data_IF_348757128301
#
_entry.id   IF_348757128301
#
_cell.length_a   1.000
_cell.length_b   1.000
_cell.length_c   1.000
_cell.angle_alpha   90.00
_cell.angle_beta   90.00
_cell.angle_gamma   90.00
#
_symmetry.space_group_name_H-M   'P 1'
#
loop_
_entity.id
_entity.type
_entity.pdbx_description
1 polymer ?
#
# COMPACT_ATOMS: atom_id res chain seq x y z
N UNK A 1 27.38 -6.24 -3.44
CA UNK A 1 26.57 -6.05 -3.89
C UNK A 1 26.42 -5.29 -2.65
N UNK A 2 25.92 -4.16 -3.07
CA UNK A 2 25.75 -2.85 -2.26
C UNK A 2 24.21 -3.51 -1.81
N UNK A 3 23.95 -2.78 -0.38
CA UNK A 3 22.77 -3.09 0.71
C UNK A 3 21.84 -2.20 -0.27
N UNK A 4 20.60 -3.25 -0.34
CA UNK A 4 19.43 -2.10 -0.92
C UNK A 4 18.97 -0.63 -0.23
N UNK A 5 19.03 0.14 -0.67
CA UNK A 5 18.86 1.56 -0.06
C UNK A 5 17.44 1.35 1.11
N UNK A 6 17.67 1.60 2.45
CA UNK A 6 16.36 1.68 3.47
C UNK A 6 15.69 2.97 3.24
N UNK A 7 14.29 2.63 2.88
CA UNK A 7 13.60 4.37 2.61
C UNK A 7 13.64 4.59 4.05
N UNK A 8 13.50 5.97 4.09
CA UNK A 8 13.20 6.88 5.04
C UNK A 8 12.10 6.46 5.63
N UNK A 9 11.20 5.87 5.02
CA UNK A 9 9.35 5.73 6.22
C UNK A 9 9.07 4.75 5.08
N UNK A 10 7.56 4.17 5.83
CA UNK A 10 6.62 3.22 5.41
C UNK A 10 5.22 3.98 5.65
N UNK A 11 4.96 4.41 4.50
CA UNK A 11 2.97 5.00 4.81
C UNK A 11 2.57 4.03 4.51
N UNK A 12 1.66 4.35 5.66
CA UNK A 12 0.62 2.89 6.19
C UNK A 12 -0.53 3.78 5.43
N UNK A 13 -1.28 2.23 4.91
CA UNK A 13 -2.72 2.47 4.41
C UNK A 13 -3.76 1.57 4.43
N UNK A 14 -5.43 1.67 4.65
CA UNK A 14 -5.95 0.89 5.06
C UNK A 14 -7.44 1.06 4.09
N UNK A 15 -7.92 0.24 3.46
CA UNK A 15 -9.44 0.32 2.74
C UNK A 15 -10.11 -0.78 3.10
N UNK A 16 -11.45 -0.45 3.38
CA UNK A 16 -12.73 -1.36 3.13
C UNK A 16 -13.71 -0.76 2.46
N UNK A 17 -14.49 -1.56 2.01
CA UNK A 17 -15.67 -1.31 1.10
C UNK A 17 -15.77 -2.32 0.25
N UNK A 18 -17.02 -1.96 -0.96
CA UNK A 18 -17.47 -2.99 -1.37
C UNK A 18 -16.30 -3.55 -2.82
N UNK A 19 -16.42 -5.20 -2.77
CA UNK A 19 -15.58 -5.68 -3.93
C UNK A 19 -15.63 -4.89 -5.36
N UNK A 20 -17.03 -4.21 -5.59
CA UNK A 20 -17.14 -4.03 -6.96
C UNK A 20 -16.76 -2.29 -7.07
N UNK A 21 -16.42 -1.22 -6.30
CA UNK A 21 -15.78 -0.48 -6.25
C UNK A 21 -14.12 -0.74 -6.09
N UNK A 22 -14.08 -1.55 -5.28
CA UNK A 22 -12.60 -2.12 -5.88
C UNK A 22 -12.04 -2.75 -7.13
N UNK A 23 -13.07 -3.55 -7.57
CA UNK A 23 -12.65 -3.44 -9.48
C UNK A 23 -12.85 -2.14 -10.53
N UNK A 24 -13.18 -1.36 -9.89
CA UNK A 24 -13.30 0.05 -10.61
C UNK A 24 -11.99 0.67 -10.84
N UNK A 25 -11.21 0.23 -12.00
CA UNK A 25 -10.40 -0.12 -12.74
C UNK A 25 -9.65 1.90 -12.87
N UNK A 26 -10.34 2.86 -13.19
CA UNK A 26 -10.16 3.75 -13.91
C UNK A 26 -9.41 4.30 -12.80
N UNK A 27 -10.13 4.09 -11.24
CA UNK A 27 -10.34 5.18 -10.17
C UNK A 27 -8.69 4.89 -9.36
N UNK A 28 -8.67 3.58 -9.83
CA UNK A 28 -7.17 2.67 -9.44
C UNK A 28 -5.63 3.13 -10.16
N UNK A 29 -5.82 3.64 -11.08
CA UNK A 29 -4.68 4.10 -12.18
C UNK A 29 -4.25 5.54 -12.25
N UNK A 30 -3.04 5.87 -12.44
CA UNK A 30 -2.96 7.08 -13.07
C UNK A 30 -3.09 7.28 -14.42
N UNK A 31 -3.15 7.98 -15.63
CA UNK A 31 -3.42 8.19 -16.48
C UNK A 31 -1.98 7.41 -17.43
N UNK A 32 -2.07 6.34 -18.00
CA UNK A 32 -1.20 5.68 -18.90
C UNK A 32 0.00 5.98 -18.96
N UNK A 33 0.83 5.33 -17.81
CA UNK A 33 2.64 5.10 -17.80
C UNK A 33 2.85 3.96 -18.47
N UNK A 34 3.95 4.33 -19.86
CA UNK A 34 4.86 3.15 -20.09
C UNK A 34 6.27 3.17 -19.65
N UNK A 35 6.95 4.70 -19.33
CA UNK A 35 7.99 4.87 -19.09
C UNK A 35 8.63 4.90 -17.37
N UNK A 36 10.11 4.35 -17.11
CA UNK A 36 9.99 3.70 -15.99
C UNK A 36 11.03 4.96 -15.52
N UNK A 37 11.60 6.00 -16.30
CA UNK A 37 12.55 7.33 -16.48
C UNK A 37 11.76 8.03 -15.81
N UNK A 38 10.79 8.57 -15.09
CA UNK A 38 9.59 9.44 -15.08
C UNK A 38 10.45 10.53 -13.70
N UNK A 39 10.60 11.80 -14.21
CA UNK A 39 10.97 12.33 -13.20
C UNK A 39 9.90 12.76 -11.84
N UNK A 40 10.36 13.31 -10.81
CA UNK A 40 9.29 13.44 -9.64
C UNK A 40 8.58 15.22 -9.73
N UNK A 41 8.58 15.81 -11.24
CA UNK A 41 7.83 16.67 -11.52
C UNK A 41 6.95 15.87 -12.52
N UNK A 42 7.21 15.06 -13.62
CA UNK A 42 6.34 14.57 -14.08
C UNK A 42 5.25 13.68 -13.57
N UNK A 43 5.93 13.24 -12.65
CA UNK A 43 5.14 12.24 -11.58
C UNK A 43 3.66 12.69 -11.19
N UNK A 44 4.06 14.06 -10.45
CA UNK A 44 3.02 15.04 -10.32
C UNK A 44 2.36 15.78 -11.10
N UNK A 45 2.45 15.79 -11.92
CA UNK A 45 1.57 16.35 -13.72
C UNK A 45 1.08 15.13 -13.83
N UNK A 46 1.07 14.46 -14.06
CA UNK A 46 0.33 12.66 -14.70
C UNK A 46 -0.70 12.64 -13.40
N UNK A 47 -0.33 12.91 -11.95
CA UNK A 47 -1.43 12.26 -11.24
C UNK A 47 -2.21 13.60 -10.81
N UNK A 48 -2.15 14.60 -11.14
CA UNK A 48 -2.56 16.11 -11.16
C UNK A 48 -3.55 15.69 -12.30
N UNK A 49 -3.30 15.56 -13.87
CA UNK A 49 -4.31 15.07 -15.17
C UNK A 49 -5.45 14.14 -14.85
N UNK A 50 -5.47 12.90 -13.53
CA UNK A 50 -6.52 12.12 -12.75
C UNK A 50 -6.80 12.72 -12.09
N UNK A 51 -8.00 13.55 -11.77
CA UNK A 51 -8.62 14.09 -10.50
C UNK A 51 -9.34 12.68 -9.92
N UNK A 52 -10.11 11.50 -10.83
CA UNK A 52 -10.47 10.50 -10.26
C UNK A 52 -9.16 9.75 -8.82
N UNK A 53 -8.39 9.31 -9.87
CA UNK A 53 -7.44 8.83 -9.46
C UNK A 53 -6.78 9.68 -7.77
N UNK A 54 -6.99 10.71 -8.41
CA UNK A 54 -6.00 11.45 -6.68
C UNK A 54 -7.26 11.66 -5.71
N UNK A 55 -8.45 11.86 -6.16
CA UNK A 55 -9.90 11.65 -5.32
C UNK A 55 -9.82 10.31 -4.34
N UNK A 56 -9.01 9.66 -5.17
CA UNK A 56 -9.88 8.10 -4.79
C UNK A 56 -9.35 7.47 -3.37
N UNK A 57 -9.90 6.85 -2.51
CA UNK A 57 -9.49 6.11 -1.44
C UNK A 57 -9.10 4.80 -1.94
N UNK A 58 -9.65 4.01 -3.08
CA UNK A 58 -9.70 2.76 -3.30
C UNK A 58 -8.37 1.92 -3.68
N UNK A 59 -7.50 1.22 -3.17
CA UNK A 59 -6.01 0.70 -3.22
C UNK A 59 -5.70 0.69 -4.67
N UNK A 60 -4.82 1.10 -5.18
CA UNK A 60 -4.14 1.74 -6.60
C UNK A 60 -3.95 0.29 -7.16
N UNK A 61 -3.69 0.32 -8.28
CA UNK A 61 -3.23 -0.84 -8.87
C UNK A 61 -2.17 -1.55 -8.84
N UNK A 62 -0.99 -0.56 -8.45
CA UNK A 62 0.34 -0.34 -8.47
C UNK A 62 0.45 0.21 -6.79
N UNK A 63 1.08 -0.83 -6.30
CA UNK A 63 1.42 -0.17 -4.75
C UNK A 63 1.66 0.84 -4.73
N UNK A 64 2.63 1.27 -5.33
CA UNK A 64 3.81 2.60 -5.10
C UNK A 64 2.82 3.83 -5.33
N UNK A 65 1.97 3.95 -6.30
CA UNK A 65 0.86 4.95 -6.88
C UNK A 65 0.23 5.57 -5.56
N UNK A 66 0.27 4.24 -4.38
CA UNK A 66 -0.70 5.19 -2.86
C UNK A 66 0.75 6.50 -2.31
N UNK A 67 1.41 6.74 -3.26
CA UNK A 67 2.62 7.73 -2.94
C UNK A 67 2.36 8.81 -3.55
N UNK A 68 1.34 8.73 -4.33
CA UNK A 68 1.33 9.68 -5.51
C UNK A 68 -0.25 10.61 -5.03
N UNK A 69 -0.65 9.94 -4.07
CA UNK A 69 -2.36 10.62 -3.45
C UNK A 69 -1.37 11.26 -2.61
N UNK A 70 -2.62 12.38 -2.10
CA UNK A 70 -2.53 13.26 -1.10
C UNK A 70 -2.29 12.45 0.56
N UNK A 71 -1.44 13.26 1.37
CA UNK A 71 -0.84 12.32 2.28
C UNK A 71 -2.25 12.36 3.46
N UNK A 72 -3.57 12.91 3.42
CA UNK A 72 -4.79 12.63 4.25
C UNK A 72 -5.21 11.22 3.98
N UNK A 73 -4.43 10.56 2.73
CA UNK A 73 -4.79 8.74 2.48
C UNK A 73 -4.22 8.49 3.57
N UNK A 74 -2.77 8.32 4.34
CA UNK A 74 -2.06 7.99 4.96
C UNK A 74 -2.93 7.90 6.33
N UNK A 75 -2.70 6.25 7.00
CA UNK A 75 -3.34 5.90 8.27
C UNK A 75 -2.35 6.28 9.05
N UNK A 76 -1.11 6.14 9.03
CA UNK A 76 -0.11 6.01 10.10
C UNK A 76 1.35 6.01 8.92
N UNK A 77 2.25 6.88 9.84
CA UNK A 77 3.84 6.58 9.06
C UNK A 77 4.58 6.36 10.32
N UNK A 78 5.66 5.21 9.66
CA UNK A 78 6.55 5.02 10.50
C UNK A 78 8.15 5.01 10.32
N UNK A 79 9.27 5.16 10.69
CA UNK A 79 10.16 4.61 10.17
C UNK A 79 10.58 3.74 10.88
N UNK A 80 10.83 2.82 11.92
CA UNK A 80 11.24 1.52 12.48
C UNK A 80 10.24 0.69 11.76
N UNK A 81 11.32 -0.74 11.01
CA UNK A 81 9.89 -1.38 10.60
C UNK A 81 9.23 -2.32 11.71
N UNK A 82 9.83 -2.65 12.59
CA UNK A 82 8.98 -3.17 13.56
C UNK A 82 7.72 -2.50 14.22
N UNK A 83 7.60 -1.33 13.82
CA UNK A 83 6.71 -0.43 14.10
C UNK A 83 5.59 -0.68 13.01
N UNK A 84 6.15 -0.81 11.86
CA UNK A 84 4.96 -0.91 10.79
C UNK A 84 4.46 -2.16 10.96
N UNK A 85 5.32 -3.13 10.96
CA UNK A 85 5.28 -4.35 11.09
C UNK A 85 3.62 -4.73 12.56
N UNK A 86 4.45 -3.99 13.64
CA UNK A 86 3.44 -4.08 14.12
C UNK A 86 1.72 -3.27 14.29
N UNK A 87 1.74 -1.94 13.16
CA UNK A 87 0.58 -1.84 13.19
C UNK A 87 0.12 -2.73 11.42
N UNK A 88 0.56 -3.66 11.03
CA UNK A 88 -0.07 -4.07 10.41
C UNK A 88 -0.67 -5.13 10.76
N UNK A 89 0.23 -6.12 11.81
CA UNK A 89 -0.39 -6.83 12.56
C UNK A 89 -1.50 -6.66 13.41
N UNK A 90 -1.72 -5.67 13.44
CA UNK A 90 -3.16 -4.80 14.57
C UNK A 90 -4.18 -4.72 13.63
N UNK A 91 -3.70 -4.37 12.02
CA UNK A 91 -4.90 -4.09 11.51
C UNK A 91 -5.98 -5.59 10.46
N UNK A 92 -4.46 -6.41 10.72
CA UNK A 92 -5.01 -7.71 10.05
C UNK A 92 -6.40 -8.48 11.23
N UNK A 93 -5.45 -8.25 12.37
CA UNK A 93 -6.45 -9.07 13.74
C UNK A 93 -7.60 -8.50 14.12
N UNK A 94 -7.59 -6.95 13.55
CA UNK A 94 -8.92 -5.95 13.90
C UNK A 94 -10.03 -6.60 12.78
N UNK A 95 -9.61 -7.03 11.68
CA UNK A 95 -10.16 -7.51 10.30
C UNK A 95 -10.36 -8.74 10.62
N UNK A 96 -9.67 -9.71 11.43
CA UNK A 96 -10.16 -10.72 11.17
C UNK A 96 -11.24 -11.56 11.35
N UNK A 97 -11.96 -11.22 12.14
CA UNK A 97 -13.07 -11.64 12.48
C UNK A 97 -14.71 -11.50 10.84
N UNK A 98 -13.98 -11.24 10.56
CA UNK A 98 -15.10 -10.55 9.15
C UNK A 98 -14.60 -11.13 8.08
N UNK A 99 -13.29 -12.15 7.84
CA UNK A 99 -13.12 -12.50 6.65
C UNK A 99 -13.64 -13.87 6.26
N UNK A 100 -14.10 -13.45 5.02
CA UNK A 100 -15.04 -14.98 4.62
C UNK A 100 -14.63 -16.50 5.30
N UNK A 101 -13.34 -16.26 4.66
CA UNK A 101 -12.73 -18.06 4.43
C UNK A 101 -11.76 -18.25 6.05
N UNK A 102 -12.14 -19.60 6.08
CA UNK A 102 -11.63 -19.85 7.51
C UNK A 102 -10.45 -19.97 7.36
N UNK A 103 -9.77 -19.96 5.91
CA UNK A 103 -7.95 -20.33 5.55
C UNK A 103 -7.59 -18.91 5.90
N UNK A 104 -8.18 -17.51 6.00
CA UNK A 104 -8.12 -16.69 6.13
C UNK A 104 -7.70 -16.07 7.85
N UNK A 105 -8.75 -16.90 8.45
CA UNK A 105 -8.31 -16.54 9.85
C UNK A 105 -7.51 -17.73 10.58
N UNK A 106 -6.76 -18.62 9.66
CA UNK A 106 -6.37 -19.51 10.67
C UNK A 106 -4.99 -19.24 10.59
N UNK A 107 -4.51 -18.98 12.13
CA UNK A 107 -3.44 -18.73 13.27
C UNK A 107 -1.97 -18.70 12.42
N UNK A 108 -2.28 -20.36 12.26
CA UNK A 108 -0.41 -20.41 11.44
C UNK A 108 -0.60 -19.86 10.38
N UNK A 109 -1.55 -19.62 9.53
CA UNK A 109 -1.35 -19.40 8.19
C UNK A 109 -1.35 -17.46 8.09
N UNK A 110 -1.79 -16.83 9.18
CA UNK A 110 -1.59 -15.62 9.71
C UNK A 110 0.16 -15.65 10.33
N UNK A 111 0.62 -16.10 10.81
CA UNK A 111 1.63 -16.26 11.41
C UNK A 111 2.90 -16.06 10.39
N UNK A 112 2.55 -17.18 9.13
CA UNK A 112 3.35 -17.12 7.97
C UNK A 112 3.32 -15.91 7.51
N UNK A 113 2.19 -15.48 6.95
CA UNK A 113 2.23 -13.83 6.64
C UNK A 113 2.72 -13.08 7.24
N UNK A 114 2.68 -12.85 8.47
CA UNK A 114 3.37 -11.71 9.32
C UNK A 114 4.59 -12.01 9.52
N UNK A 115 5.29 -13.22 9.54
CA UNK A 115 6.55 -13.35 9.19
C UNK A 115 7.38 -13.04 8.01
N UNK A 116 6.46 -13.13 6.88
CA UNK A 116 6.64 -12.80 5.12
C UNK A 116 6.65 -11.32 5.28
N UNK A 117 5.87 -10.73 5.98
CA UNK A 117 5.87 -9.14 6.03
C UNK A 117 7.12 -8.35 6.52
N UNK A 118 7.09 -9.20 8.06
CA UNK A 118 8.59 -8.89 8.82
C UNK A 118 10.27 -9.04 7.07
N UNK A 119 9.93 -9.93 6.70
CA UNK A 119 11.34 -10.25 5.82
C UNK A 119 10.86 -9.11 5.03
N UNK A 120 10.08 -8.65 4.52
CA UNK A 120 9.53 -7.84 3.16
C UNK A 120 10.20 -6.47 3.60
N UNK A 121 9.75 -6.21 4.93
CA UNK A 121 9.98 -4.78 5.69
C UNK A 121 11.57 -4.52 6.03
N UNK A 122 11.99 -6.08 6.06
CA UNK A 122 13.84 -6.08 6.94
C UNK A 122 14.44 -5.05 5.43
N UNK A 123 14.09 -5.47 4.71
CA UNK A 123 14.70 -5.10 3.41
C UNK A 123 14.22 -3.80 2.56
N UNK A 124 13.54 -3.19 2.98
CA UNK A 124 12.93 -1.59 2.23
C UNK A 124 11.37 -2.15 1.66
N UNK A 125 11.09 -2.95 2.01
CA UNK A 125 10.01 -3.65 0.79
C UNK A 125 8.58 -2.92 1.01
N UNK A 126 7.60 -2.78 0.09
CA UNK A 126 6.27 -2.50 0.05
C UNK A 126 5.52 -4.06 0.76
N UNK A 127 4.69 -3.89 1.44
CA UNK A 127 3.27 -5.12 1.82
C UNK A 127 2.38 -4.78 1.64
N UNK A 128 1.51 -5.93 0.93
CA UNK A 128 0.36 -5.99 0.62
C UNK A 128 -0.35 -7.03 0.78
N UNK A 129 -1.74 -6.59 1.80
CA UNK A 129 -2.75 -7.42 1.86
C UNK A 129 -3.98 -7.41 1.87
N UNK A 130 -4.92 -8.67 1.56
CA UNK A 130 -6.72 -8.13 0.58
C UNK A 130 -7.07 -9.87 0.76
N UNK A 131 -7.97 -8.96 1.59
CA UNK A 131 -9.41 -9.96 2.00
C UNK A 131 -10.56 -9.86 2.05
N UNK A 132 -11.57 -11.10 1.24
CA UNK A 132 -12.92 -11.29 0.73
C UNK A 132 -13.46 -10.72 2.32
N UNK A 133 -14.09 -9.75 3.00
CA UNK A 133 -15.18 -9.84 3.96
C UNK A 133 -16.31 -10.59 3.52
N UNK A 134 -17.29 -10.83 4.48
CA UNK A 134 -18.94 -11.46 4.70
C UNK A 134 -19.38 -10.49 3.69
N UNK A 135 -20.63 -11.10 2.98
CA UNK A 135 -21.44 -10.21 2.16
C UNK A 135 -20.28 -9.64 0.98
N UNK A 136 -20.25 -8.82 0.30
CA UNK A 136 -19.64 -8.27 -1.11
C UNK A 136 -18.62 -6.93 -0.54
N UNK A 137 -18.01 -7.59 0.68
CA UNK A 137 -17.23 -6.76 1.09
C UNK A 137 -15.49 -7.13 0.99
N UNK A 138 -15.12 -6.32 0.18
CA UNK A 138 -13.29 -6.29 0.82
C UNK A 138 -12.35 -5.68 1.23
N UNK A 139 -11.44 -5.87 2.02
CA UNK A 139 -10.72 -5.07 2.98
C UNK A 139 -8.79 -5.39 1.89
N UNK A 140 -8.22 -4.23 2.60
CA UNK A 140 -6.85 -3.82 2.11
C UNK A 140 -6.22 -3.13 3.05
N UNK A 141 -4.85 -4.22 3.34
CA UNK A 141 -3.88 -2.91 4.46
C UNK A 141 -2.90 -3.20 3.49
N UNK A 142 -2.01 -1.48 3.22
CA UNK A 142 -0.55 -1.83 2.69
C UNK A 142 0.70 -1.30 3.08
N UNK A 143 1.27 -1.32 3.32
CA UNK A 143 2.79 -0.72 3.68
C UNK A 143 3.84 -0.20 2.62
N UNK A 144 3.71 0.69 2.44
CA UNK A 144 4.68 1.43 1.37
C UNK A 144 5.80 2.22 1.53
N UNK A 145 6.75 1.49 1.57
CA UNK A 145 8.14 1.79 1.65
C UNK A 145 8.46 3.41 0.34
N UNK A 146 8.52 4.36 1.07
CA UNK A 146 8.74 5.67 0.23
C UNK A 146 10.15 5.73 0.15
N UNK A 147 10.38 7.03 -0.21
CA UNK A 147 11.78 7.36 -1.02
C UNK A 147 12.93 6.61 -0.34
N UNK A 148 13.78 6.39 -1.04
CA UNK A 148 13.50 6.00 -2.46
C UNK A 148 12.92 4.45 -2.49
N UNK A 149 11.69 4.36 -2.86
CA UNK A 149 10.61 3.43 -3.29
C UNK A 149 11.15 2.55 -4.20
N UNK A 150 11.69 1.09 -3.88
CA UNK A 150 12.11 0.08 -4.61
C UNK A 150 11.81 -0.10 -6.17
N UNK A 151 10.78 -0.02 -6.47
CA UNK A 151 9.97 -0.47 -7.70
C UNK A 151 10.04 1.25 -8.57
N UNK A 152 9.11 2.07 -7.98
CA UNK A 152 9.31 3.74 -8.25
C UNK A 152 9.90 4.75 -7.27
N UNK A 153 11.38 4.67 -7.51
CA UNK A 153 12.58 5.46 -6.82
C UNK A 153 12.10 6.56 -7.51
N UNK A 154 11.89 6.92 -8.63
CA UNK A 154 11.69 8.59 -8.40
C UNK A 154 9.83 9.15 -7.91
N UNK A 155 9.11 8.49 -7.91
CA UNK A 155 8.12 9.08 -7.22
C UNK A 155 8.48 9.62 -5.21
N UNK A 156 8.25 10.97 -5.15
CA UNK A 156 8.36 11.40 -4.00
C UNK A 156 7.55 11.00 -2.59
N UNK A 157 7.93 11.40 -1.96
CA UNK A 157 7.31 11.25 -0.48
C UNK A 157 6.14 12.25 -0.38
N UNK A 158 4.88 11.70 0.11
CA UNK A 158 3.66 12.64 -0.16
C UNK A 158 3.64 13.40 1.03
N UNK A 159 4.44 13.72 2.20
CA UNK A 159 4.34 13.99 3.74
C UNK A 159 5.80 14.74 3.24
N UNK A 160 7.27 14.74 2.96
CA UNK A 160 8.62 15.16 3.01
C UNK A 160 8.18 15.48 1.30
N UNK A 161 7.97 16.19 0.30
CA UNK A 161 8.30 16.04 -1.08
C UNK A 161 9.45 16.33 -1.37
#
# INVERSE_FOLDING_TARGET
MTAPPTPDHWHCYRWTGERRTYDDEPARRPPHLIACDITPQEWKQIAAASPTFMASEVPPLEVAHWLLRPARTIKATFQEPEKVSAWYRDQVTDLTPSFVTDHDKNPTRQAERFTAADDRLSWGGDVVGGWYLRGTGFASVQLVACSANRIRPTIPCPIFP
#
